data_IF_544108088958
#
_entry.id   IF_544108088958
#
_cell.length_a   1.000
_cell.length_b   1.000
_cell.length_c   1.000
_cell.angle_alpha   90.00
_cell.angle_beta   90.00
_cell.angle_gamma   90.00
#
_symmetry.space_group_name_H-M   'P 1'
#
loop_
_entity.id
_entity.type
_entity.pdbx_description
1 polymer ?
#
# COMPACT_ATOMS: atom_id res chain seq x y z
N UNK A 1 17.71 -29.38 34.36
CA UNK A 1 18.97 -28.44 33.25
C UNK A 1 18.13 -28.46 31.73
N UNK A 2 17.61 -27.86 31.74
CA UNK A 2 16.67 -27.77 30.24
C UNK A 2 17.01 -26.34 29.64
N UNK A 3 18.12 -26.58 28.19
CA UNK A 3 18.32 -25.25 27.99
C UNK A 3 17.26 -24.80 26.80
N UNK A 4 16.44 -24.00 26.79
CA UNK A 4 14.87 -23.59 25.74
C UNK A 4 16.14 -23.05 24.72
N UNK A 5 16.55 -23.55 23.55
CA UNK A 5 16.51 -22.68 22.05
C UNK A 5 15.71 -21.89 21.83
N UNK A 6 15.34 -20.78 22.09
CA UNK A 6 15.45 -19.76 21.35
C UNK A 6 15.35 -19.59 19.82
N UNK A 7 14.29 -20.55 19.34
CA UNK A 7 14.38 -20.35 17.36
C UNK A 7 13.55 -18.91 17.24
N UNK A 8 14.41 -17.51 16.82
CA UNK A 8 13.80 -16.44 16.28
C UNK A 8 13.49 -16.71 14.59
N UNK A 9 11.97 -17.56 14.54
CA UNK A 9 11.52 -17.49 13.35
C UNK A 9 11.31 -16.33 12.85
N UNK A 10 12.07 -15.83 12.40
CA UNK A 10 11.87 -14.65 10.71
C UNK A 10 10.73 -15.20 10.19
N UNK A 11 9.20 -14.54 10.85
CA UNK A 11 8.32 -14.36 9.61
C UNK A 11 8.81 -13.21 7.75
N UNK A 12 9.38 -13.94 7.48
CA UNK A 12 9.05 -13.35 6.18
C UNK A 12 8.04 -12.94 5.79
N UNK A 13 7.20 -11.77 5.72
CA UNK A 13 6.35 -12.08 4.72
C UNK A 13 6.74 -12.09 3.19
N UNK A 14 6.85 -12.41 2.91
CA UNK A 14 7.21 -12.35 1.80
C UNK A 14 7.06 -11.19 0.46
N UNK A 15 7.66 -10.17 0.87
CA UNK A 15 7.86 -9.01 0.14
C UNK A 15 8.65 -9.31 -0.32
N UNK A 16 8.25 -10.35 -1.72
CA UNK A 16 9.38 -10.08 -2.81
C UNK A 16 10.11 -8.34 -2.97
N UNK A 17 11.05 -7.67 -2.23
CA UNK A 17 11.00 -6.70 -2.46
C UNK A 17 11.48 -6.46 -3.94
N UNK A 18 10.84 -6.15 -4.07
CA UNK A 18 10.70 -4.91 -5.47
C UNK A 18 11.67 -3.71 -5.20
N UNK A 19 12.98 -3.86 -4.53
CA UNK A 19 13.44 -3.08 -3.88
C UNK A 19 13.21 -1.29 -4.97
N UNK A 20 12.83 -0.35 -4.64
CA UNK A 20 12.85 1.23 -5.59
C UNK A 20 13.75 1.23 -6.58
N UNK A 21 13.87 1.56 -7.82
CA UNK A 21 14.64 1.40 -8.76
C UNK A 21 15.77 2.55 -8.39
N UNK A 22 17.01 2.44 -8.39
CA UNK A 22 18.39 3.53 -7.67
C UNK A 22 17.71 4.54 -8.94
N UNK A 23 17.58 5.81 -8.92
CA UNK A 23 17.43 7.09 -9.53
C UNK A 23 18.83 7.03 -9.91
N UNK A 24 19.42 7.13 -11.11
CA UNK A 24 20.30 7.42 -11.76
C UNK A 24 20.61 8.49 -11.09
N UNK A 25 21.14 9.14 -10.16
CA UNK A 25 21.68 10.37 -9.79
C UNK A 25 22.53 11.20 -11.49
N UNK A 26 21.16 12.15 -12.03
CA UNK A 26 21.93 13.08 -12.80
C UNK A 26 22.25 14.06 -11.31
N UNK A 27 23.69 14.32 -12.30
CA UNK A 27 24.50 15.30 -11.03
C UNK A 27 24.12 16.35 -11.64
N UNK A 28 23.26 17.15 -10.93
CA UNK A 28 22.88 18.53 -11.22
C UNK A 28 23.88 19.08 -10.66
N UNK A 29 24.95 20.02 -11.89
CA UNK A 29 25.83 21.29 -11.21
C UNK A 29 25.30 22.36 -10.95
N UNK A 30 25.35 22.59 -9.97
CA UNK A 30 24.66 23.74 -9.10
C UNK A 30 24.64 24.72 -10.09
N UNK A 31 23.79 25.25 -10.16
CA UNK A 31 23.12 26.89 -10.88
C UNK A 31 23.36 28.16 -9.93
N UNK A 32 24.41 28.54 -9.83
CA UNK A 32 24.19 29.88 -9.37
C UNK A 32 23.38 30.53 -9.49
N UNK A 33 22.46 30.73 -9.44
CA UNK A 33 21.03 32.08 -9.64
C UNK A 33 19.89 31.23 -9.36
N UNK A 34 19.30 32.03 -7.80
CA UNK A 34 18.47 32.35 -7.43
C UNK A 34 17.02 31.83 -8.43
N UNK A 35 16.24 30.63 -8.18
CA UNK A 35 15.20 30.26 -7.57
C UNK A 35 15.11 29.42 -6.15
N UNK A 36 14.65 30.03 -5.49
CA UNK A 36 14.14 29.55 -4.36
C UNK A 36 13.01 29.06 -4.39
N UNK A 37 12.88 27.63 -4.31
CA UNK A 37 11.66 26.78 -4.90
C UNK A 37 10.45 27.40 -3.55
N UNK A 38 9.52 27.14 -3.36
CA UNK A 38 8.49 27.69 -2.28
C UNK A 38 9.16 27.27 -0.99
N UNK A 39 8.58 28.04 0.01
CA UNK A 39 9.75 27.77 1.14
C UNK A 39 8.47 26.84 1.77
N UNK A 40 9.52 25.52 2.46
CA UNK A 40 9.53 24.47 3.45
C UNK A 40 7.99 24.54 4.18
N UNK A 41 7.51 23.88 4.36
CA UNK A 41 6.10 23.98 5.57
C UNK A 41 7.36 23.93 7.04
N UNK A 42 6.65 24.70 8.01
CA UNK A 42 7.62 24.91 9.00
C UNK A 42 7.58 24.00 9.51
N UNK A 43 7.17 22.92 9.98
CA UNK A 43 6.63 21.05 10.42
C UNK A 43 7.78 20.10 9.85
N UNK A 44 8.56 20.79 8.35
CA UNK A 44 8.99 19.78 7.70
C UNK A 44 10.93 20.04 7.88
N UNK A 45 11.30 19.29 8.19
CA UNK A 45 12.65 19.29 8.09
C UNK A 45 13.63 19.75 6.95
N UNK A 46 14.70 20.52 7.17
CA UNK A 46 15.29 21.09 5.53
C UNK A 46 15.90 19.85 4.66
N UNK A 47 16.24 18.57 5.80
CA UNK A 47 17.47 17.67 5.12
C UNK A 47 16.45 16.42 4.43
N UNK A 48 16.02 16.16 5.26
CA UNK A 48 15.00 14.83 4.53
C UNK A 48 13.69 15.29 3.82
N UNK A 49 13.53 16.37 3.69
CA UNK A 49 12.05 17.65 3.39
C UNK A 49 10.70 16.85 3.53
N UNK A 50 10.54 15.88 4.63
CA UNK A 50 9.69 15.66 5.26
C UNK A 50 9.41 15.71 6.88
N UNK A 51 8.48 15.39 7.75
CA UNK A 51 8.48 15.84 9.05
C UNK A 51 9.45 14.95 9.88
N UNK A 52 9.82 14.30 9.34
CA UNK A 52 10.86 13.34 10.29
C UNK A 52 12.08 14.12 9.77
N UNK A 53 13.77 14.25 11.05
CA UNK A 53 14.69 14.38 10.78
C UNK A 53 15.33 13.36 9.79
N UNK A 54 16.64 13.62 9.06
CA UNK A 54 17.36 12.66 8.25
C UNK A 54 18.12 11.91 9.39
N UNK A 55 18.07 10.84 8.73
CA UNK A 55 19.04 9.92 9.65
C UNK A 55 20.58 9.49 8.84
N UNK A 56 20.05 9.02 7.59
CA UNK A 56 21.18 8.97 6.58
C UNK A 56 21.32 9.76 5.31
N UNK A 57 22.62 10.56 5.29
CA UNK A 57 22.87 11.34 3.90
C UNK A 57 22.47 10.36 2.94
N UNK A 58 21.98 11.13 2.15
CA UNK A 58 21.40 10.43 0.66
C UNK A 58 20.67 9.74 0.33
N UNK A 59 19.62 9.28 1.85
CA UNK A 59 18.08 8.77 1.59
C UNK A 59 16.90 9.49 1.27
N UNK A 60 15.93 9.40 0.37
CA UNK A 60 14.90 9.99 0.62
C UNK A 60 13.99 9.49 0.14
N UNK A 61 12.68 9.89 0.19
CA UNK A 61 11.38 9.63 0.14
C UNK A 61 10.96 8.37 1.34
N UNK A 62 10.23 7.56 0.27
CA UNK A 62 9.30 6.32 1.82
C UNK A 62 10.65 5.91 2.16
N UNK A 63 12.04 5.43 1.79
CA UNK A 63 13.01 4.84 2.18
C UNK A 63 13.58 5.63 3.16
N UNK A 64 13.75 7.04 3.13
CA UNK A 64 13.88 7.77 4.62
C UNK A 64 13.33 7.41 5.75
N UNK A 65 12.08 7.45 5.07
CA UNK A 65 11.31 7.77 6.58
C UNK A 65 10.83 6.43 7.13
N UNK A 66 11.29 5.12 6.09
CA UNK A 66 11.66 3.65 6.92
C UNK A 66 12.63 3.62 7.36
N UNK A 67 13.38 4.50 7.72
CA UNK A 67 14.47 4.10 8.64
C UNK A 67 14.00 4.68 10.09
N UNK A 68 13.08 5.09 10.26
CA UNK A 68 12.91 5.19 11.95
C UNK A 68 11.80 4.21 12.21
N UNK A 69 11.41 3.40 11.07
CA UNK A 69 10.40 2.24 12.06
C UNK A 69 11.86 1.71 12.97
N UNK A 70 10.60 1.30 14.23
CA UNK A 70 11.21 0.64 15.21
C UNK A 70 12.07 -0.49 15.03
N UNK A 71 11.16 -1.49 14.42
CA UNK A 71 11.85 -2.43 13.61
C UNK A 71 11.16 -3.34 12.70
N UNK A 72 12.18 -4.80 12.03
CA UNK A 72 11.57 -5.20 10.51
C UNK A 72 10.13 -5.80 10.87
N UNK A 73 9.50 -6.03 12.37
CA UNK A 73 8.45 -6.96 12.58
C UNK A 73 7.30 -5.73 13.79
N UNK A 74 7.40 -4.85 13.16
CA UNK A 74 6.36 -3.54 13.88
C UNK A 74 5.45 -4.22 13.87
N UNK A 75 4.37 -4.88 13.20
CA UNK A 75 3.34 -5.75 13.47
C UNK A 75 3.34 -6.80 15.36
N UNK A 76 4.49 -7.23 15.41
CA UNK A 76 4.63 -8.32 16.92
C UNK A 76 5.34 -7.44 17.38
N UNK A 77 6.44 -6.43 17.32
CA UNK A 77 7.45 -5.45 18.44
C UNK A 77 7.23 -4.02 18.68
N UNK A 78 6.26 -4.01 18.26
CA UNK A 78 6.18 -2.51 17.98
C UNK A 78 5.79 -1.82 19.57
N UNK A 79 6.45 -0.67 20.23
CA UNK A 79 6.38 -0.53 21.72
C UNK A 79 4.70 0.12 21.47
N UNK A 80 3.88 0.42 20.82
CA UNK A 80 2.78 0.37 21.06
C UNK A 80 2.21 -0.44 21.31
N UNK A 81 2.57 -1.86 21.19
CA UNK A 81 1.61 -2.94 21.62
C UNK A 81 0.76 -3.85 20.72
N UNK A 82 0.44 -5.04 20.69
CA UNK A 82 -0.43 -5.68 19.68
C UNK A 82 -1.67 -5.04 19.49
N UNK A 83 -2.43 -4.27 20.12
CA UNK A 83 -3.81 -4.02 20.26
C UNK A 83 -3.87 -2.74 19.06
N UNK A 84 -2.96 -2.25 19.24
CA UNK A 84 -2.72 -1.00 18.61
C UNK A 84 -2.05 -1.14 17.43
N UNK A 85 -1.48 -1.94 16.99
CA UNK A 85 -1.04 -2.12 15.61
C UNK A 85 -2.09 -3.14 15.06
N UNK A 86 -3.10 -4.13 15.71
CA UNK A 86 -4.33 -4.91 15.04
C UNK A 86 -4.88 -3.58 14.60
N UNK A 87 -5.58 -2.76 15.85
CA UNK A 87 -6.64 -1.50 15.06
C UNK A 87 -5.98 -0.90 14.22
N UNK A 88 -4.78 -0.53 13.82
CA UNK A 88 -4.33 0.54 12.78
C UNK A 88 -4.35 -0.26 11.27
N UNK A 89 -4.17 -1.98 11.40
CA UNK A 89 -4.48 -2.73 9.98
C UNK A 89 -6.55 -3.11 9.89
N UNK A 90 -7.05 -3.13 11.30
CA UNK A 90 -8.40 -3.38 11.16
C UNK A 90 -9.05 -1.94 10.74
N UNK A 91 -8.22 -0.57 10.92
CA UNK A 91 -8.66 0.66 10.16
C UNK A 91 -8.18 0.57 8.89
N UNK A 92 -7.27 0.31 8.39
CA UNK A 92 -6.78 0.19 6.83
C UNK A 92 -7.52 -0.41 6.14
N UNK A 93 -8.06 -1.99 6.64
CA UNK A 93 -8.74 -3.05 5.95
C UNK A 93 -9.89 -2.50 5.84
N UNK A 94 -11.07 -1.57 6.71
CA UNK A 94 -12.19 -0.98 6.57
C UNK A 94 -12.14 0.15 5.49
N UNK A 95 -11.08 1.21 5.18
CA UNK A 95 -11.06 2.13 4.35
C UNK A 95 -11.09 1.66 3.20
N UNK A 96 -10.38 0.52 3.09
CA UNK A 96 -9.73 -0.37 1.71
C UNK A 96 -11.25 -1.35 1.06
N UNK A 97 -12.14 -1.45 2.16
CA UNK A 97 -13.71 -2.80 2.14
C UNK A 97 -12.73 -3.99 1.79
N UNK A 98 -12.08 -4.17 2.71
CA UNK A 98 -11.16 -5.50 2.39
C UNK A 98 -11.92 -6.69 3.43
N UNK A 99 -12.27 -7.56 3.15
CA UNK A 99 -13.53 -8.23 3.42
C UNK A 99 -12.47 -9.68 4.23
N UNK A 100 -11.46 -9.91 3.31
CA UNK A 100 -10.50 -10.76 3.37
C UNK A 100 -9.88 -10.50 5.10
N UNK A 101 -8.99 -9.19 4.85
CA UNK A 101 -8.43 -8.77 5.91
C UNK A 101 -8.98 -8.32 6.73
N UNK A 102 -10.04 -7.75 6.76
CA UNK A 102 -10.46 -7.60 8.02
C UNK A 102 -11.12 -8.57 9.13
N UNK A 103 -11.37 -9.80 8.59
CA UNK A 103 -11.89 -10.90 8.96
C UNK A 103 -10.78 -11.90 9.91
N UNK A 104 -10.20 -11.93 9.25
CA UNK A 104 -8.28 -12.40 9.60
C UNK A 104 -8.14 -11.62 10.81
N UNK A 105 -7.87 -9.70 10.93
CA UNK A 105 -7.21 -9.35 11.85
C UNK A 105 -8.52 -8.53 12.70
N UNK A 106 -9.95 -9.00 12.61
CA UNK A 106 -10.93 -8.52 13.96
C UNK A 106 -10.73 -10.24 14.89
N UNK A 107 -10.48 -11.56 14.43
CA UNK A 107 -10.36 -11.92 15.28
C UNK A 107 -8.71 -12.02 16.18
N UNK A 108 -7.59 -11.13 15.47
CA UNK A 108 -6.68 -11.42 16.30
C UNK A 108 -6.46 -10.24 17.16
N UNK A 109 -7.22 -8.87 16.95
CA UNK A 109 -8.12 -8.26 17.41
C UNK A 109 -8.24 -8.33 18.49
N UNK A 110 -9.71 -9.22 18.22
CA UNK A 110 -10.27 -9.47 20.23
C UNK A 110 -9.41 -10.62 20.92
N UNK A 111 -8.60 -11.14 20.25
CA UNK A 111 -7.52 -11.95 20.80
C UNK A 111 -6.36 -11.29 21.79
N UNK A 112 -6.19 -10.35 20.99
CA UNK A 112 -4.96 -9.54 21.61
C UNK A 112 -5.44 -8.81 22.70
N UNK A 113 -6.98 -8.31 22.69
CA UNK A 113 -7.66 -7.60 24.14
C UNK A 113 -7.82 -6.12 23.75
N UNK A 114 -8.54 -5.84 22.17
CA UNK A 114 -8.61 -4.82 21.71
C UNK A 114 -10.24 -4.58 21.87
N UNK A 115 -11.53 -3.89 22.71
CA UNK A 115 -12.43 -3.87 22.89
C UNK A 115 -13.28 -4.07 21.80
N UNK A 116 -14.56 -4.85 22.06
CA UNK A 116 -15.62 -5.43 20.87
C UNK A 116 -16.09 -3.84 20.29
N UNK A 117 -16.71 -2.64 21.23
CA UNK A 117 -16.75 -1.54 20.80
C UNK A 117 -15.55 -0.40 19.96
N UNK A 118 -14.33 -1.05 20.28
CA UNK A 118 -13.86 -0.38 19.29
C UNK A 118 -13.63 -0.81 17.84
N UNK A 119 -13.66 -1.97 17.72
CA UNK A 119 -13.81 -2.69 16.61
C UNK A 119 -14.88 -2.61 16.04
N UNK A 120 -16.23 -1.90 16.72
CA UNK A 120 -17.45 -1.39 15.97
C UNK A 120 -17.69 -0.29 15.32
N UNK A 121 -17.17 0.48 16.11
CA UNK A 121 -16.81 2.06 15.45
C UNK A 121 -16.05 2.02 14.71
N UNK A 122 -14.31 1.14 14.72
CA UNK A 122 -14.23 0.98 12.96
C UNK A 122 -14.86 0.75 12.03
N UNK A 123 -15.68 -0.33 12.05
CA UNK A 123 -16.27 -1.58 11.14
C UNK A 123 -17.58 -0.76 10.47
N UNK A 124 -18.24 0.21 11.03
CA UNK A 124 -19.06 0.82 10.74
C UNK A 124 -18.84 2.29 10.81
N UNK A 125 -17.83 2.68 10.73
CA UNK A 125 -17.25 3.93 10.20
C UNK A 125 -18.27 4.92 11.13
N UNK A 126 -18.02 5.00 12.31
CA UNK A 126 -18.66 5.53 13.23
C UNK A 126 -17.84 6.99 13.84
N UNK A 127 -18.78 7.80 14.30
CA UNK A 127 -17.70 8.69 15.28
C UNK A 127 -17.00 8.42 16.36
N UNK A 128 -16.15 8.97 16.29
CA UNK A 128 -14.85 8.62 17.42
C UNK A 128 -15.48 9.03 19.12
N UNK A 129 -16.52 9.22 19.31
CA UNK A 129 -16.99 8.85 20.61
C UNK A 129 -16.71 8.00 21.65
N UNK A 130 -16.62 8.17 22.48
CA UNK A 130 -16.34 7.05 23.93
C UNK A 130 -15.19 6.01 23.44
N UNK A 131 -13.89 6.46 22.69
CA UNK A 131 -12.38 5.62 22.63
C UNK A 131 -11.60 6.46 23.09
N UNK A 132 -10.62 6.20 23.51
CA UNK A 132 -9.73 6.61 24.55
C UNK A 132 -8.83 7.45 23.33
N UNK A 133 -8.02 8.47 23.86
CA UNK A 133 -6.86 9.63 23.08
C UNK A 133 -6.25 8.63 21.99
N UNK A 134 -6.04 7.85 22.43
CA UNK A 134 -4.87 6.89 21.51
C UNK A 134 -5.28 5.88 20.37
N UNK A 135 -6.56 5.42 20.55
CA UNK A 135 -7.33 4.75 19.65
C UNK A 135 -8.16 5.51 18.85
N UNK A 136 -8.45 6.90 19.28
CA UNK A 136 -8.99 8.03 18.11
C UNK A 136 -7.98 8.20 17.63
N UNK A 137 -6.90 8.52 17.89
CA UNK A 137 -5.71 8.84 16.81
C UNK A 137 -4.91 7.97 15.71
N UNK A 138 -5.02 6.68 16.06
CA UNK A 138 -4.97 6.18 15.41
C UNK A 138 -5.81 5.42 13.69
N UNK A 139 -7.41 5.47 14.91
CA UNK A 139 -8.18 5.29 13.52
C UNK A 139 -8.54 6.68 12.87
N UNK A 140 -8.14 7.89 13.15
CA UNK A 140 -8.43 9.23 12.89
C UNK A 140 -7.14 9.37 11.66
N UNK A 141 -5.84 8.90 11.80
CA UNK A 141 -4.60 9.11 11.31
C UNK A 141 -4.75 8.16 9.96
N UNK A 142 -5.84 6.70 9.83
CA UNK A 142 -5.59 5.92 8.76
C UNK A 142 -7.16 6.46 7.81
N UNK A 143 -8.24 7.01 8.75
CA UNK A 143 -8.98 7.80 7.71
C UNK A 143 -8.37 8.53 7.12
N UNK A 144 -7.64 9.81 7.51
CA UNK A 144 -7.38 10.58 6.90
C UNK A 144 -6.97 10.33 6.13
N UNK A 145 -5.73 9.73 5.99
CA UNK A 145 -4.56 9.23 5.20
C UNK A 145 -5.21 8.56 3.85
N UNK A 146 -6.27 7.66 4.22
CA UNK A 146 -7.36 6.78 3.45
C UNK A 146 -8.08 7.64 2.13
N UNK A 147 -8.51 8.80 2.84
CA UNK A 147 -9.85 9.63 2.24
C UNK A 147 -9.10 10.87 1.37
N UNK A 148 -8.00 11.51 2.11
CA UNK A 148 -7.79 12.95 1.33
C UNK A 148 -6.20 12.25 0.84
N UNK A 149 -5.84 11.22 1.07
CA UNK A 149 -4.34 11.17 0.90
C UNK A 149 -3.47 12.27 0.92
N UNK A 150 -3.40 12.98 2.64
CA UNK A 150 -2.77 13.70 3.21
C UNK A 150 -3.59 13.30 4.92
N UNK A 151 -2.44 13.62 5.33
CA UNK A 151 -2.15 13.77 6.71
C UNK A 151 -2.03 15.30 7.10
N UNK A 152 -2.70 15.66 7.72
CA UNK A 152 -2.91 17.74 8.23
C UNK A 152 -1.89 17.46 9.36
N UNK A 153 -1.40 18.99 9.50
CA UNK A 153 -0.40 19.27 10.38
C UNK A 153 -0.82 18.66 11.85
N UNK A 154 -2.38 19.44 11.80
CA UNK A 154 -3.39 19.20 13.26
C UNK A 154 -3.04 17.28 13.34
N UNK A 155 -3.64 16.79 12.62
CA UNK A 155 -3.41 15.62 12.84
C UNK A 155 -1.89 14.71 13.26
N UNK A 156 -0.79 15.26 12.27
CA UNK A 156 -0.04 15.12 12.59
C UNK A 156 0.70 14.98 14.18
N UNK A 157 0.70 16.39 14.66
CA UNK A 157 1.19 17.06 15.69
C UNK A 157 0.11 16.10 17.00
N UNK A 158 -0.92 15.93 16.80
CA UNK A 158 -1.47 15.51 17.86
C UNK A 158 -1.16 14.21 17.49
N UNK A 159 -0.94 13.38 17.02
CA UNK A 159 -0.70 11.85 16.67
C UNK A 159 0.90 11.07 17.20
N UNK A 160 1.82 12.73 16.90
CA UNK A 160 3.27 12.58 17.61
C UNK A 160 2.98 12.57 19.17
N UNK A 161 2.21 14.01 19.42
CA UNK A 161 1.99 13.95 20.95
C UNK A 161 1.14 12.57 21.80
N UNK A 162 0.10 12.39 21.22
CA UNK A 162 -0.56 11.52 21.48
C UNK A 162 0.21 9.95 22.15
N UNK A 163 0.54 9.57 20.65
CA UNK A 163 1.83 8.46 20.47
C UNK A 163 3.18 8.33 20.99
N UNK A 164 3.74 9.69 21.61
CA UNK A 164 4.77 9.79 22.25
C UNK A 164 6.04 9.96 21.35
N UNK A 165 5.91 9.80 20.52
CA UNK A 165 7.12 9.97 19.68
C UNK A 165 6.49 9.70 17.79
N UNK A 166 7.19 10.72 17.31
CA UNK A 166 7.53 10.44 15.69
C UNK A 166 7.64 8.74 15.24
N UNK A 167 8.26 8.20 15.98
CA UNK A 167 9.00 6.96 15.31
C UNK A 167 7.86 5.90 15.52
N UNK A 168 6.89 5.95 17.09
CA UNK A 168 5.78 5.66 17.01
C UNK A 168 4.78 6.01 15.89
N UNK A 169 4.52 7.11 15.44
CA UNK A 169 3.44 7.54 14.31
C UNK A 169 3.90 6.33 13.02
N UNK A 170 5.28 6.16 13.10
CA UNK A 170 5.47 6.02 11.63
C UNK A 170 5.72 4.17 12.14
N UNK A 171 5.58 3.64 12.95
CA UNK A 171 5.51 2.37 13.51
C UNK A 171 3.90 2.35 12.77
N UNK A 172 3.02 2.67 13.47
CA UNK A 172 1.91 3.00 12.63
C UNK A 172 1.41 3.09 11.41
N UNK A 173 1.87 3.99 10.69
CA UNK A 173 1.65 4.27 9.52
C UNK A 173 2.58 3.44 8.89
N UNK A 174 3.60 2.46 8.89
CA UNK A 174 4.09 1.60 8.21
C UNK A 174 3.50 0.83 8.01
N UNK A 175 2.77 -0.02 9.46
CA UNK A 175 1.61 -0.73 8.97
C UNK A 175 0.82 -0.56 8.42
N UNK A 176 -0.11 0.85 7.97
CA UNK A 176 -1.25 1.15 7.53
C UNK A 176 -0.60 1.07 5.88
N UNK A 177 0.35 1.55 5.46
CA UNK A 177 1.07 1.19 4.72
C UNK A 177 1.21 -0.39 3.85
N UNK A 178 1.70 -0.81 4.82
CA UNK A 178 1.70 -2.55 4.37
C UNK A 178 0.34 -3.20 4.24
N UNK A 179 -0.48 -2.71 4.74
CA UNK A 179 -1.67 -3.60 4.72
C UNK A 179 -2.76 -2.49 3.54
N UNK A 180 -2.31 -1.48 3.11
CA UNK A 180 -3.12 -1.02 1.62
C UNK A 180 -2.51 -1.41 0.61
N UNK A 181 -1.08 -1.80 0.68
CA UNK A 181 -0.73 -3.24 -0.13
C UNK A 181 -1.00 -4.08 -0.77
N UNK A 182 -1.30 -4.73 0.58
CA UNK A 182 -1.94 -5.70 0.35
C UNK A 182 -3.60 -5.92 0.60
N UNK A 183 -4.46 -5.28 1.13
CA UNK A 183 -5.50 -4.85 0.48
C UNK A 183 -5.72 -4.92 -0.71
N UNK A 184 -4.77 -4.19 -1.95
CA UNK A 184 -5.15 -3.87 -2.95
C UNK A 184 -4.69 -5.05 -4.23
N UNK A 185 -3.57 -6.02 -3.60
CA UNK A 185 -3.25 -7.20 -3.53
C UNK A 185 -4.61 -8.10 -3.92
N UNK A 186 -5.08 -8.11 -2.43
CA UNK A 186 -6.04 -8.96 -2.06
C UNK A 186 -7.61 -8.74 -3.04
N UNK A 187 -7.68 -7.18 -3.29
CA UNK A 187 -8.83 -7.09 -4.09
C UNK A 187 -8.39 -7.07 -5.61
N UNK A 188 -7.46 -7.16 -6.24
CA UNK A 188 -7.37 -7.14 -7.29
C UNK A 188 -7.36 -8.43 -8.13
N UNK A 189 -7.32 -10.29 -7.34
CA UNK A 189 -7.50 -10.93 -7.28
C UNK A 189 -8.65 -11.78 -6.55
N UNK A 190 -9.66 -10.65 -5.94
CA UNK A 190 -10.65 -11.07 -5.39
C UNK A 190 -10.95 -12.38 -4.40
N UNK A 191 -9.97 -12.13 -3.60
CA UNK A 191 -9.96 -12.93 -3.10
C UNK A 191 -10.51 -13.17 -1.53
N UNK A 192 -11.21 -14.20 -1.75
CA UNK A 192 -12.66 -14.73 -0.68
C UNK A 192 -12.05 -15.66 0.52
N UNK A 193 -12.99 -15.00 1.98
CA UNK A 193 -12.59 -16.04 2.91
C UNK A 193 -12.29 -17.08 2.51
N UNK A 194 -11.36 -18.15 3.44
CA UNK A 194 -11.56 -19.72 3.19
C UNK A 194 -12.99 -20.45 3.44
N UNK A 195 -13.37 -21.50 2.94
CA UNK A 195 -14.54 -22.19 3.23
C UNK A 195 -14.87 -22.43 4.88
N UNK A 196 -16.04 -22.26 5.39
CA UNK A 196 -16.67 -22.11 6.86
C UNK A 196 -15.83 -21.09 7.19
N UNK A 197 -15.57 -19.92 6.85
CA UNK A 197 -14.98 -18.57 7.92
C UNK A 197 -15.97 -17.35 7.72
N UNK A 198 -16.35 -17.13 8.30
CA UNK A 198 -17.47 -15.86 9.00
C UNK A 198 -16.75 -14.80 7.88
N UNK A 199 -17.57 -14.28 7.25
CA UNK A 199 -17.16 -12.49 6.77
C UNK A 199 -17.55 -11.80 7.81
N UNK A 200 -16.83 -10.86 8.67
CA UNK A 200 -17.41 -9.97 9.84
C UNK A 200 -17.57 -8.53 8.88
N UNK A 201 -16.87 -8.32 7.93
CA UNK A 201 -17.55 -6.79 7.59
C UNK A 201 -19.04 -6.76 7.21
N UNK A 202 -19.92 -6.32 7.22
CA UNK A 202 -21.04 -5.82 6.48
C UNK A 202 -21.31 -5.59 4.96
N UNK A 203 -20.67 -5.97 4.36
CA UNK A 203 -20.50 -5.96 3.08
C UNK A 203 -21.24 -7.04 1.98
N UNK A 204 -21.53 -6.76 1.30
CA UNK A 204 -22.86 -7.98 -0.05
C UNK A 204 -21.95 -8.79 0.03
N UNK A 205 -21.91 -10.04 0.19
CA UNK A 205 -20.81 -11.27 -0.07
C UNK A 205 -21.91 -11.91 -1.00
N UNK A 206 -21.58 -11.87 -2.35
CA UNK A 206 -21.77 -12.70 -3.74
C UNK A 206 -20.33 -13.55 -4.20
N UNK A 207 -20.32 -14.85 -4.17
CA UNK A 207 -19.33 -15.66 -4.78
C UNK A 207 -18.90 -15.38 -6.79
N UNK A 208 -18.12 -14.45 -7.04
CA UNK A 208 -18.84 -14.44 -8.96
C UNK A 208 -17.54 -15.76 -9.27
N UNK A 209 -18.65 -15.57 -10.81
CA UNK A 209 -18.17 -16.99 -11.39
C UNK A 209 -16.72 -17.06 -11.97
N UNK A 210 -15.86 -15.65 -11.82
CA UNK A 210 -14.58 -15.85 -12.19
C UNK A 210 -13.49 -16.30 -11.05
N UNK A 211 -14.33 -16.95 -9.84
CA UNK A 211 -13.15 -17.60 -8.75
C UNK A 211 -12.71 -19.11 -8.84
N UNK A 212 -11.49 -19.35 -8.57
CA UNK A 212 -11.26 -20.86 -8.36
C UNK A 212 -11.76 -21.34 -7.44
N UNK A 213 -12.59 -22.40 -7.31
CA UNK A 213 -13.17 -22.63 -5.62
C UNK A 213 -12.41 -23.02 -4.55
N UNK A 214 -11.34 -23.70 -4.93
CA UNK A 214 -10.53 -24.21 -3.87
C UNK A 214 -9.50 -22.97 -3.60
N UNK A 215 -8.66 -21.94 -4.50
CA UNK A 215 -8.05 -20.91 -3.67
C UNK A 215 -9.03 -20.15 -3.62
N UNK A 216 -10.46 -19.79 -3.68
CA UNK A 216 -11.00 -18.43 -3.21
C UNK A 216 -10.65 -17.24 -3.97
N UNK A 217 -10.01 -17.38 -5.18
CA UNK A 217 -9.77 -16.03 -5.77
C UNK A 217 -9.44 -16.40 -7.04
N UNK A 218 -9.39 -15.41 -7.74
CA UNK A 218 -9.02 -15.53 -9.25
C UNK A 218 -7.94 -16.08 -9.86
N UNK A 219 -6.91 -16.47 -8.94
CA UNK A 219 -5.89 -17.52 -8.94
C UNK A 219 -5.72 -18.50 -8.84
N UNK A 220 -5.73 -19.72 -10.07
CA UNK A 220 -5.58 -20.90 -9.60
C UNK A 220 -5.04 -21.71 -8.35
N UNK A 221 -5.39 -22.65 -7.38
CA UNK A 221 -4.64 -23.17 -6.23
C UNK A 221 -3.06 -23.20 -6.23
N UNK A 222 -1.66 -23.07 -6.24
CA UNK A 222 -0.62 -23.37 -6.16
C UNK A 222 -0.37 -24.24 -5.26
N UNK A 223 -0.48 -25.43 -5.11
CA UNK A 223 -0.74 -26.30 -3.61
C UNK A 223 0.92 -26.28 -3.67
N UNK A 224 1.50 -26.33 -1.95
CA UNK A 224 3.15 -26.17 -1.26
C UNK A 224 3.08 -27.58 -0.17
N UNK A 225 4.30 -27.88 -0.86
CA UNK A 225 4.55 -29.04 0.45
C UNK A 225 4.57 -28.82 1.80
N UNK A 226 5.04 -27.82 2.25
CA UNK A 226 5.46 -27.03 3.01
C UNK A 226 4.05 -26.31 4.39
N UNK A 227 3.64 -27.02 5.10
CA UNK A 227 2.53 -26.62 5.79
C UNK A 227 3.55 -25.46 6.77
N UNK A 228 2.99 -24.94 6.70
CA UNK A 228 3.53 -23.56 7.72
C UNK A 228 3.36 -23.80 9.21
N UNK A 229 4.01 -23.90 10.10
CA UNK A 229 3.81 -24.46 11.29
C UNK A 229 3.42 -23.22 12.44
N UNK A 230 3.49 -22.17 11.57
CA UNK A 230 2.89 -21.08 12.38
C UNK A 230 1.06 -20.87 12.23
N UNK A 231 0.99 -21.47 11.58
CA UNK A 231 -0.66 -21.51 11.02
C UNK A 231 -1.46 -21.50 12.32
N UNK A 232 -0.90 -22.14 13.14
CA UNK A 232 -1.63 -21.91 14.76
C UNK A 232 -1.66 -21.20 15.65
N UNK A 233 -1.03 -19.91 15.27
CA UNK A 233 -0.68 -18.82 16.33
C UNK A 233 -2.28 -19.00 17.02
N UNK A 234 -2.44 -18.69 18.03
CA UNK A 234 -3.94 -18.38 19.11
C UNK A 234 -4.83 -20.05 18.92
N UNK A 235 -3.85 -20.91 18.61
CA UNK A 235 -5.09 -22.21 18.57
C UNK A 235 -6.36 -22.23 17.13
N UNK A 236 -6.00 -21.67 16.69
CA UNK A 236 -6.61 -21.54 15.13
C UNK A 236 -6.50 -22.23 14.14
N UNK A 237 -7.14 -22.97 13.50
CA UNK A 237 -6.87 -23.03 11.90
C UNK A 237 -6.58 -21.83 11.24
N UNK A 238 -5.54 -21.49 10.78
CA UNK A 238 -5.54 -20.57 9.74
C UNK A 238 -5.96 -21.05 8.38
N UNK A 239 -6.33 -20.10 7.77
CA UNK A 239 -6.77 -20.74 6.38
C UNK A 239 -6.29 -21.50 5.61
N UNK A 240 -6.42 -22.38 5.08
CA UNK A 240 -6.17 -23.27 4.15
C UNK A 240 -4.91 -22.92 3.23
N UNK A 241 -3.96 -24.18 3.49
CA UNK A 241 -2.72 -23.73 2.19
C UNK A 241 -3.51 -23.12 0.93
N UNK A 242 -3.34 -22.22 0.32
CA UNK A 242 -3.85 -21.90 -1.02
C UNK A 242 -4.55 -20.57 -1.42
N UNK A 243 -4.79 -19.67 0.08
CA UNK A 243 -5.53 -18.82 0.22
C UNK A 243 -4.53 -17.24 0.84
N UNK A 244 -5.55 -15.85 0.86
CA UNK A 244 -4.68 -14.86 1.12
C UNK A 244 -3.57 -14.13 0.42
N UNK A 245 -2.84 -13.39 1.07
CA UNK A 245 -1.37 -12.67 0.24
C UNK A 245 -0.40 -13.69 0.21
N UNK A 246 -0.38 -14.98 0.84
CA UNK A 246 1.20 -16.05 0.37
C UNK A 246 0.23 -16.65 -0.73
N UNK A 247 -0.43 -16.72 -0.95
CA UNK A 247 -0.96 -17.34 -1.93
C UNK A 247 -0.90 -16.77 -3.36
N UNK A 248 -1.13 -15.53 -3.35
CA UNK A 248 -1.10 -14.89 -4.64
C UNK A 248 0.41 -14.16 -4.91
N UNK A 249 1.42 -14.21 -3.60
CA UNK A 249 3.09 -14.24 -3.89
C UNK A 249 3.51 -15.38 -4.66
N UNK A 250 2.60 -16.57 -4.70
CA UNK A 250 3.20 -17.42 -5.04
C UNK A 250 3.31 -17.53 -6.99
N UNK A 251 2.19 -17.02 -7.15
CA UNK A 251 2.27 -16.67 -8.55
C UNK A 251 3.17 -15.22 -8.92
N UNK A 252 3.33 -14.71 -8.38
CA UNK A 252 4.77 -13.41 -8.52
C UNK A 252 5.77 -13.78 -9.13
N UNK A 253 6.33 -13.30 -9.91
CA UNK A 253 7.85 -13.43 -10.53
C UNK A 253 8.50 -12.51 -10.17
N UNK A 254 9.25 -11.50 -10.40
CA UNK A 254 10.36 -10.44 -10.01
C UNK A 254 10.14 -9.38 -11.28
N UNK A 255 10.92 -8.11 -11.15
CA UNK A 255 10.84 -6.88 -11.54
C UNK A 255 11.53 -7.20 -12.84
N UNK A 256 12.83 -7.79 -12.46
CA UNK A 256 13.31 -8.41 -14.09
C UNK A 256 12.46 -9.18 -15.22
N UNK A 257 11.83 -10.10 -14.18
CA UNK A 257 11.00 -10.56 -15.49
C UNK A 257 9.77 -10.05 -15.99
N UNK A 258 9.14 -9.07 -15.24
CA UNK A 258 8.11 -8.59 -15.60
C UNK A 258 9.12 -7.33 -16.65
N UNK A 259 10.01 -7.05 -16.32
CA UNK A 259 10.77 -5.89 -17.58
C UNK A 259 10.99 -6.55 -18.67
N UNK A 260 11.38 -7.73 -18.71
CA UNK A 260 11.97 -8.57 -19.83
C UNK A 260 10.65 -9.04 -20.65
N UNK A 261 9.18 -9.63 -19.80
CA UNK A 261 8.52 -9.31 -20.60
C UNK A 261 7.75 -8.75 -21.16
N UNK A 262 7.41 -7.36 -20.56
CA UNK A 262 6.08 -6.19 -20.76
C UNK A 262 7.21 -5.00 -21.09
N UNK A 263 8.26 -5.07 -21.26
CA UNK A 263 9.28 -3.70 -21.34
C UNK A 263 9.08 -2.84 -20.44
N UNK A 264 10.06 -2.15 -20.21
CA UNK A 264 9.94 -1.04 -19.33
C UNK A 264 9.59 0.04 -19.55
N UNK A 265 8.94 0.52 -20.75
CA UNK A 265 7.68 1.33 -21.11
C UNK A 265 6.51 0.78 -19.92
N UNK A 266 6.09 -0.60 -20.07
CA UNK A 266 4.50 -0.53 -19.68
C UNK A 266 5.00 -0.53 -17.68
N UNK A 267 6.13 -1.09 -17.37
CA UNK A 267 6.51 -1.17 -16.03
C UNK A 267 6.72 0.84 -15.34
N UNK A 268 6.97 1.49 -16.35
CA UNK A 268 6.88 2.95 -15.88
C UNK A 268 5.75 3.66 -15.91
N UNK A 269 4.96 2.72 -16.98
CA UNK A 269 3.27 3.18 -16.98
C UNK A 269 2.24 2.83 -15.85
N UNK A 270 2.81 1.61 -15.06
CA UNK A 270 2.18 1.31 -14.01
C UNK A 270 2.59 1.54 -12.95
N UNK A 271 3.91 2.59 -12.40
CA UNK A 271 4.13 3.57 -11.57
C UNK A 271 3.32 4.60 -12.03
N UNK A 272 3.29 5.19 -12.97
CA UNK A 272 2.46 6.18 -12.84
C UNK A 272 1.24 6.30 -12.84
N UNK A 273 0.95 5.24 -12.97
CA UNK A 273 -1.01 4.78 -12.70
C UNK A 273 -1.02 4.73 -11.17
N UNK A 274 -0.49 4.16 -10.55
CA UNK A 274 -0.46 3.82 -8.94
C UNK A 274 0.13 5.86 -8.18
N UNK A 275 1.17 6.18 -8.69
CA UNK A 275 1.11 7.67 -8.09
C UNK A 275 0.06 8.61 -8.40
N UNK A 276 -0.81 8.58 -9.78
CA UNK A 276 -1.89 9.29 -9.55
C UNK A 276 -2.87 8.69 -9.04
N UNK A 277 -3.43 7.80 -8.70
CA UNK A 277 -4.76 6.86 -7.95
C UNK A 277 -4.24 6.97 -6.59
N UNK A 278 -3.03 7.58 -5.89
CA UNK A 278 -2.52 8.00 -4.52
C UNK A 278 -2.50 9.39 -4.24
N UNK A 279 -2.65 9.95 -5.35
CA UNK A 279 -2.42 11.67 -5.59
C UNK A 279 -0.89 12.29 -5.15
N UNK A 280 0.14 11.28 -5.28
CA UNK A 280 1.36 11.49 -4.59
C UNK A 280 2.25 11.91 -5.61
N UNK A 281 2.09 13.13 -5.86
CA UNK A 281 2.83 14.07 -6.56
C UNK A 281 4.40 14.03 -6.30
N UNK A 282 5.04 13.53 -5.45
CA UNK A 282 6.05 12.96 -4.91
C UNK A 282 6.76 12.23 -6.27
N UNK A 283 6.17 10.80 -5.83
CA UNK A 283 5.89 9.83 -6.77
C UNK A 283 6.37 10.18 -8.20
N UNK A 284 4.72 10.74 -8.66
CA UNK A 284 4.72 11.15 -9.89
C UNK A 284 5.86 11.74 -10.85
N UNK A 285 6.36 12.91 -10.04
CA UNK A 285 7.72 14.15 -10.16
C UNK A 285 8.58 13.26 -10.36
N UNK A 286 8.77 12.02 -8.99
CA UNK A 286 10.14 11.63 -9.48
C UNK A 286 10.48 10.71 -10.74
N UNK A 287 9.04 9.65 -11.41
CA UNK A 287 8.91 8.51 -11.96
C UNK A 287 8.62 9.08 -13.34
N UNK A 288 8.25 10.37 -13.26
CA UNK A 288 7.80 10.65 -14.84
C UNK A 288 8.97 10.72 -15.79
N UNK A 289 10.21 11.53 -15.49
CA UNK A 289 11.46 11.39 -16.52
C UNK A 289 11.35 10.26 -16.93
N UNK A 290 11.43 9.15 -16.07
CA UNK A 290 11.90 7.93 -16.26
C UNK A 290 10.54 7.23 -17.23
N UNK A 291 9.45 7.70 -16.94
CA UNK A 291 8.76 6.99 -17.72
C UNK A 291 8.72 7.55 -19.49
N UNK A 292 9.13 8.75 -19.41
CA UNK A 292 9.40 9.62 -20.80
C UNK A 292 10.47 8.77 -21.56
N UNK A 293 11.60 8.92 -20.79
CA UNK A 293 12.87 7.84 -21.15
C UNK A 293 12.51 6.91 -21.42
N UNK A 294 11.69 5.91 -20.97
CA UNK A 294 10.85 4.55 -21.09
C UNK A 294 10.42 4.18 -22.68
N UNK A 295 10.32 5.61 -22.60
CA UNK A 295 8.95 5.41 -24.25
C UNK A 295 7.57 5.86 -23.75
N UNK A 296 6.75 5.78 -22.75
CA UNK A 296 5.59 6.03 -22.36
C UNK A 296 5.25 7.39 -23.27
N UNK A 297 4.53 7.39 -24.04
CA UNK A 297 3.64 8.55 -25.08
C UNK A 297 3.20 9.65 -24.10
N UNK A 298 3.56 10.78 -24.56
CA UNK A 298 3.02 12.07 -23.75
C UNK A 298 1.28 11.88 -23.81
N UNK A 299 0.74 11.50 -24.95
CA UNK A 299 -0.74 11.45 -24.70
C UNK A 299 -0.99 10.14 -23.68
N UNK A 300 -0.21 8.88 -23.14
CA UNK A 300 -0.55 8.20 -22.23
C UNK A 300 -0.42 9.19 -21.13
N UNK A 301 0.57 9.29 -20.98
CA UNK A 301 1.18 10.14 -19.29
C UNK A 301 -0.05 11.33 -19.05
N UNK A 302 -0.46 12.07 -20.27
CA UNK A 302 -1.51 12.74 -19.73
C UNK A 302 -3.06 12.32 -19.64
N UNK A 303 -3.53 10.96 -20.62
CA UNK A 303 -4.67 10.25 -19.83
C UNK A 303 -4.71 9.87 -18.59
N UNK A 304 -3.74 9.48 -17.81
CA UNK A 304 -3.32 8.98 -16.33
C UNK A 304 -3.30 10.50 -15.81
N UNK A 305 -2.45 11.30 -15.92
CA UNK A 305 -2.29 12.51 -15.08
C UNK A 305 -3.51 12.84 -14.87
N UNK A 306 -4.25 13.10 -15.95
CA UNK A 306 -5.47 13.95 -15.55
C UNK A 306 -6.69 12.92 -15.76
N UNK A 307 -7.04 11.73 -15.38
CA UNK A 307 -7.70 10.75 -15.41
C UNK A 307 -9.20 10.80 -16.61
N UNK A 308 -8.37 11.38 -17.92
CA UNK A 308 -9.52 11.45 -19.03
C UNK A 308 -9.61 9.62 -19.56
N UNK A 309 -10.40 9.50 -20.02
CA UNK A 309 -10.96 7.93 -20.89
C UNK A 309 -10.01 7.44 -21.29
N UNK A 310 -10.09 6.58 -21.77
CA UNK A 310 -8.63 5.53 -22.07
C UNK A 310 -8.80 5.47 -23.12
N UNK A 311 -9.82 6.11 -23.81
CA UNK A 311 -10.33 5.58 -25.31
C UNK A 311 -9.43 6.16 -26.44
N UNK A 312 -9.25 5.35 -27.50
CA UNK A 312 -8.24 5.75 -28.58
C UNK A 312 -6.48 5.66 -27.79
N UNK A 313 -6.59 4.94 -27.12
CA UNK A 313 -4.87 3.76 -26.71
C UNK A 313 -4.87 2.87 -26.92
N UNK A 314 -3.44 2.39 -27.22
CA UNK A 314 -3.22 0.53 -27.54
C UNK A 314 -3.82 0.17 -26.42
N UNK A 315 -4.33 -1.20 -26.49
CA UNK A 315 -4.85 -2.17 -25.60
C UNK A 315 -3.81 -2.26 -24.39
N UNK A 316 -2.91 -2.37 -24.37
CA UNK A 316 -2.19 -2.72 -23.09
C UNK A 316 -2.03 -1.53 -21.92
N UNK A 317 -2.09 -0.51 -22.46
CA UNK A 317 -2.30 1.05 -21.97
C UNK A 317 -3.26 0.85 -21.36
N UNK A 318 -4.50 0.95 -22.13
CA UNK A 318 -5.85 1.37 -22.05
C UNK A 318 -6.16 0.16 -20.46
N UNK A 319 -5.86 -1.01 -21.18
CA UNK A 319 -6.50 -2.11 -19.95
C UNK A 319 -5.57 -1.76 -18.64
N UNK A 320 -4.22 -1.29 -18.60
CA UNK A 320 -3.47 -1.31 -17.79
C UNK A 320 -4.06 0.12 -16.71
N UNK A 321 -4.20 1.33 -17.32
CA UNK A 321 -4.66 2.42 -16.89
C UNK A 321 -6.27 1.94 -16.29
N UNK A 322 -7.19 1.09 -16.65
CA UNK A 322 -8.84 0.96 -15.98
C UNK A 322 -8.37 0.02 -14.92
N UNK A 323 -7.19 -0.64 -15.60
CA UNK A 323 -7.43 -2.09 -14.11
C UNK A 323 -6.96 -0.94 -12.62
N UNK A 324 -5.86 -0.45 -12.73
CA UNK A 324 -5.08 0.17 -12.12
C UNK A 324 -6.36 1.55 -11.13
N UNK A 325 -7.26 2.12 -11.86
CA UNK A 325 -8.21 3.24 -11.96
C UNK A 325 -9.29 1.97 -10.76
N UNK A 326 -9.90 0.69 -11.45
CA UNK A 326 -10.93 0.38 -10.31
C UNK A 326 -10.57 -0.38 -9.10
N UNK A 327 -9.08 -0.62 -9.61
CA UNK A 327 -8.16 -1.24 -7.96
C UNK A 327 -7.97 -0.39 -6.79
N UNK A 328 -7.76 1.33 -7.35
CA UNK A 328 -7.22 2.20 -6.13
C UNK A 328 -8.66 3.04 -5.83
N UNK A 329 -9.62 3.38 -6.78
CA UNK A 329 -10.68 4.10 -6.90
C UNK A 329 -12.01 3.23 -5.98
N UNK A 330 -12.34 2.11 -6.51
CA UNK A 330 -13.20 1.10 -6.06
C UNK A 330 -12.75 0.11 -5.22
N UNK A 331 -11.44 -0.33 -5.22
CA UNK A 331 -11.27 -1.22 -4.18
C UNK A 331 -11.55 -2.57 -4.79
N UNK A 332 -11.79 -2.70 -6.27
CA UNK A 332 -12.25 -3.66 -6.42
C UNK A 332 -12.19 -3.85 -7.94
N UNK A 333 -11.76 -4.63 -8.78
CA UNK A 333 -11.64 -4.94 -10.25
C UNK A 333 -12.63 -5.84 -11.10
N UNK A 334 -13.30 -5.15 -11.73
CA UNK A 334 -14.42 -5.89 -12.33
C UNK A 334 -14.25 -7.52 -12.82
N UNK A 335 -15.12 -8.28 -13.24
CA UNK A 335 -14.75 -9.13 -14.09
C UNK A 335 -14.55 -9.15 -15.19
N UNK A 336 -14.47 -7.78 -16.07
CA UNK A 336 -14.35 -7.57 -17.52
C UNK A 336 -12.77 -7.14 -17.39
N UNK A 337 -13.09 -6.27 -16.67
CA UNK A 337 -11.30 -5.28 -16.81
C UNK A 337 -10.13 -6.94 -16.20
N UNK A 338 -10.95 -7.50 -15.47
CA UNK A 338 -9.85 -8.36 -14.95
C UNK A 338 -9.79 -9.17 -16.23
N UNK A 339 -10.51 -9.86 -16.78
CA UNK A 339 -10.14 -10.88 -18.04
C UNK A 339 -9.74 -10.28 -19.01
N UNK A 340 -10.03 -8.99 -19.27
CA UNK A 340 -9.07 -8.08 -20.05
C UNK A 340 -7.67 -8.08 -19.98
N UNK A 341 -7.40 -7.96 -18.85
CA UNK A 341 -5.91 -7.58 -18.25
C UNK A 341 -5.06 -8.66 -18.11
N UNK A 342 -5.77 -9.78 -17.89
CA UNK A 342 -5.44 -11.49 -17.97
C UNK A 342 -5.09 -12.11 -19.46
N UNK A 343 -6.06 -11.61 -20.21
CA UNK A 343 -5.58 -11.87 -21.34
C UNK A 343 -4.35 -11.42 -22.36
N UNK A 344 -3.92 -10.07 -21.91
CA UNK A 344 -3.07 -9.14 -22.59
C UNK A 344 -1.76 -9.41 -21.71
N UNK A 345 -1.91 -9.33 -20.48
CA UNK A 345 -0.70 -9.69 -19.81
C UNK A 345 0.00 -11.18 -19.00
N UNK A 346 -0.98 -11.96 -19.65
CA UNK A 346 -0.98 -13.32 -18.93
C UNK A 346 -1.27 -13.13 -17.46
N UNK A 347 -1.21 -14.37 -16.64
CA UNK A 347 -1.46 -14.47 -14.89
C UNK A 347 -0.19 -13.90 -14.39
N UNK A 348 0.94 -14.15 -14.51
CA UNK A 348 1.94 -14.15 -14.28
C UNK A 348 2.70 -12.43 -13.75
N UNK A 349 2.66 -12.06 -15.15
CA UNK A 349 2.55 -10.49 -15.59
C UNK A 349 1.70 -9.40 -14.91
N UNK A 350 0.44 -10.40 -14.85
CA UNK A 350 -0.46 -9.36 -14.06
C UNK A 350 -0.31 -9.24 -12.29
N UNK A 351 0.15 -10.66 -12.28
CA UNK A 351 0.23 -10.16 -10.41
C UNK A 351 1.85 -9.52 -10.21
N UNK A 352 2.93 -9.59 -10.89
CA UNK A 352 3.52 -9.01 -10.92
C UNK A 352 3.34 -7.25 -11.34
N UNK A 353 2.65 -6.71 -12.51
CA UNK A 353 2.07 -5.47 -12.29
C UNK A 353 1.27 -4.96 -11.06
N UNK A 354 0.21 -5.81 -10.44
CA UNK A 354 -0.45 -5.49 -9.74
C UNK A 354 0.40 -5.61 -7.88
N UNK A 355 1.43 -5.62 -8.21
CA UNK A 355 2.28 -5.69 -6.61
C UNK A 355 3.34 -4.75 -7.05
N UNK A 356 3.81 -4.72 -8.20
CA UNK A 356 4.62 -3.17 -8.39
C UNK A 356 3.69 -2.00 -7.76
N UNK A 357 2.45 -2.02 -8.57
CA UNK A 357 1.50 -0.63 -8.19
C UNK A 357 0.76 -0.79 -6.28
N UNK A 358 1.14 -2.24 -6.11
CA UNK A 358 0.58 -1.71 -4.55
C UNK A 358 1.93 -1.59 -3.67
N UNK A 359 3.15 -1.64 -3.85
CA UNK A 359 4.34 -1.22 -3.61
C UNK A 359 4.44 0.13 -4.00
N UNK A 360 4.19 0.99 -4.88
CA UNK A 360 3.82 2.38 -4.71
C UNK A 360 2.67 3.46 -4.04
N UNK A 361 1.52 1.96 -3.76
CA UNK A 361 0.93 2.45 -3.12
C UNK A 361 0.92 2.53 -1.45
N UNK A 362 1.59 1.80 -1.20
CA UNK A 362 2.48 1.67 0.51
C UNK A 362 3.48 3.06 0.43
N UNK A 363 4.43 3.40 -0.55
CA UNK A 363 5.38 4.26 -0.50
C UNK A 363 4.27 5.52 -0.22
N UNK A 364 3.38 5.68 -1.34
CA UNK A 364 2.41 7.11 -1.30
C UNK A 364 1.85 7.57 0.35
N UNK A 365 1.59 6.10 0.85
CA UNK A 365 0.84 6.03 2.33
C UNK A 365 2.12 6.75 3.10
N UNK A 366 3.06 6.91 3.54
CA UNK A 366 4.49 7.12 3.87
C UNK A 366 4.38 8.38 3.74
N UNK A 367 5.06 8.73 1.95
CA UNK A 367 4.93 9.97 1.56
C UNK A 367 3.68 11.20 2.15
N UNK A 368 3.01 10.64 1.97
CA UNK A 368 1.58 11.28 2.12
C UNK A 368 0.87 11.64 3.77
N UNK A 369 1.58 10.91 4.66
CA UNK A 369 1.42 11.26 6.31
C UNK A 369 2.75 11.72 6.94
N UNK A 370 4.29 11.67 6.07
CA UNK A 370 4.79 12.60 6.21
C UNK A 370 5.38 13.88 5.39
N UNK A 371 4.51 14.11 4.91
CA UNK A 371 4.59 15.22 4.26
C UNK A 371 5.36 15.52 3.05
N UNK A 372 6.08 14.57 2.09
CA UNK A 372 7.43 14.40 1.42
C UNK A 372 7.24 15.42 0.39
N UNK A 373 8.39 16.43 0.92
CA UNK A 373 8.33 17.27 -0.18
C UNK A 373 9.30 16.88 -1.20
N UNK A 374 8.79 17.56 -2.81
CA UNK A 374 9.89 17.40 -3.93
C UNK A 374 11.65 17.65 -3.51
N UNK A 375 12.55 17.66 -3.93
CA UNK A 375 14.10 18.23 -4.25
C UNK A 375 14.11 19.49 -4.53
N UNK A 376 15.16 19.73 -4.16
CA UNK A 376 15.34 21.44 -4.37
C UNK A 376 15.23 21.58 -5.86
N UNK A 377 14.87 22.54 -6.40
CA UNK A 377 14.54 22.68 -7.84
C UNK A 377 13.61 21.78 -9.05
N UNK A 378 13.19 21.01 -8.23
CA UNK A 378 12.23 20.09 -8.70
C UNK A 378 10.68 21.12 -8.65
N UNK A 379 10.15 20.95 -10.18
CA UNK A 379 8.75 21.53 -10.11
C UNK A 379 7.47 20.41 -9.90
N UNK A 380 6.46 20.84 -9.15
CA UNK A 380 5.64 19.76 -9.49
C UNK A 380 5.03 19.37 -10.94
N UNK A 381 5.14 17.88 -11.21
CA UNK A 381 4.51 17.72 -12.92
C UNK A 381 3.05 16.67 -12.37
N UNK A 382 2.80 16.37 -11.60
CA UNK A 382 1.25 15.88 -11.30
C UNK A 382 0.44 16.36 -11.66
N UNK A 383 -0.62 16.48 -12.68
CA UNK A 383 -1.37 18.00 -13.20
C UNK A 383 -2.33 17.55 -11.60
N UNK A 384 -3.37 18.64 -12.02
CA UNK A 384 -4.55 18.73 -11.21
C UNK A 384 -5.35 17.93 -11.73
N UNK A 385 -6.36 17.41 -11.34
CA UNK A 385 -7.80 16.60 -12.02
C UNK A 385 -8.34 17.68 -12.24
N UNK A 386 -9.14 17.67 -13.80
CA UNK A 386 -9.53 18.87 -14.24
C UNK A 386 -11.32 18.93 -12.90
N UNK A 387 -11.39 20.13 -12.53
CA UNK A 387 -13.02 19.94 -12.04
C UNK A 387 -13.48 20.61 -13.39
N UNK A 388 -14.98 19.34 -13.43
CA UNK A 388 -15.50 19.69 -14.13
C UNK A 388 -16.29 21.15 -13.99
N UNK A 389 -16.01 22.04 -15.19
CA UNK A 389 -16.72 22.99 -15.05
C UNK A 389 -18.42 22.42 -15.32
#
# INVERSE_FOLDING_TARGET
MSRALLVTLLVISGVLALGPRPVERISAQSPSGANAGPALPPDVDPVSRNRLPALKPGVEGAAAIRQHVSSPNVRWTSPMGRALTELAILTTAREHDQPYEWSLHEMEAVAVGLEPATIDVVRHRRPLTGLTETQTVVIQVGREISTTHRLSRETYARAVKVLGSSANLVDIVDLMATYTATAARLSAFNQHMPPGWKQFLPLPFTMPDDIHPDSRSRLPLIRTKTINPQANLYGRQLAPEGTGPNHIARHAGSLASLEASQGKRLVSLAVLVAAREHHSQYDWTMNEPAAVKDGVDARVIDVVGRRTPVSGLGDGDAALIQFGRELFSAHYVSPATYARALKIFGERDLVDLVTLMAQHANDAVLLAAFDQQLPPGQQPRLPAIGGGQ
#
